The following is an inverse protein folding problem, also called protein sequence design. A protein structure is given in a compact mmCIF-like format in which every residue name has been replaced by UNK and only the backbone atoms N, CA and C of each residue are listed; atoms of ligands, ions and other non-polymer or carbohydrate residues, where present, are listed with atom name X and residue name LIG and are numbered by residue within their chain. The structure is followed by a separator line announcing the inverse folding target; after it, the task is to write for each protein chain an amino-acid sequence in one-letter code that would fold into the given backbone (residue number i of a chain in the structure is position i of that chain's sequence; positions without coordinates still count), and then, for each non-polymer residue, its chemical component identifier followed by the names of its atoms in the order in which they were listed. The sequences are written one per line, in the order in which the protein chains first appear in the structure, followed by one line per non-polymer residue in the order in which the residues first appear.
data_IF_556808905654
#
_entry.id   IF_556808905654
#
_cell.length_a   1.000
_cell.length_b   1.000
_cell.length_c   1.000
_cell.angle_alpha   90.00
_cell.angle_beta   90.00
_cell.angle_gamma   90.00
#
_symmetry.space_group_name_H-M   'P 1'
#
loop_
_entity.id
_entity.type
_entity.pdbx_description
1 polymer ?
#
# COMPACT_ATOMS: atom_id res chain seq x y z
N UNK A 1 -16.35 -1.02 13.95
CA UNK A 1 -15.90 -1.46 12.72
C UNK A 1 -15.18 -0.13 12.38
N UNK A 2 -14.30 -0.21 12.79
CA UNK A 2 -13.28 1.35 12.73
C UNK A 2 -11.76 1.33 11.86
N UNK A 3 -11.74 -0.21 11.74
CA UNK A 3 -10.39 -0.96 11.41
C UNK A 3 -9.61 -0.35 9.99
N UNK A 4 -11.01 -0.71 8.97
CA UNK A 4 -10.25 -0.78 7.38
C UNK A 4 -10.26 0.12 6.77
N UNK A 5 -11.18 1.36 7.42
CA UNK A 5 -11.11 2.88 6.89
C UNK A 5 -9.58 3.77 7.43
N UNK A 6 -8.93 3.36 8.21
CA UNK A 6 -7.68 4.17 8.40
C UNK A 6 -6.41 3.54 7.92
N UNK A 7 -6.38 2.26 7.34
CA UNK A 7 -5.38 1.56 6.31
C UNK A 7 -5.39 2.33 5.00
N UNK A 8 -6.39 2.33 4.53
CA UNK A 8 -7.34 2.60 2.88
C UNK A 8 -7.27 4.20 3.10
N UNK A 9 -7.57 4.71 3.81
CA UNK A 9 -6.96 6.72 3.83
C UNK A 9 -5.13 6.76 3.75
N UNK A 10 -4.67 5.74 4.76
CA UNK A 10 -3.03 5.84 4.75
C UNK A 10 -2.67 5.72 3.52
N UNK A 11 -3.24 4.71 2.86
CA UNK A 11 -2.69 3.66 1.29
C UNK A 11 -3.06 5.25 0.45
N UNK A 12 -4.54 5.70 0.60
CA UNK A 12 -4.62 6.87 -0.71
C UNK A 12 -3.93 8.41 -0.35
N UNK A 13 -3.41 8.35 0.94
CA UNK A 13 -2.89 9.49 1.28
C UNK A 13 -1.15 9.28 0.63
N UNK A 14 -0.83 7.98 0.74
CA UNK A 14 0.03 7.80 0.48
C UNK A 14 0.77 8.39 -0.86
N UNK A 15 -0.02 6.87 -1.72
CA UNK A 15 -0.25 7.23 -3.38
C UNK A 15 -0.72 8.62 -4.07
N UNK A 16 -1.56 9.09 -3.41
CA UNK A 16 -1.50 10.55 -3.97
C UNK A 16 -0.17 11.25 -3.47
N UNK A 17 0.76 11.56 -2.81
CA UNK A 17 1.59 12.27 -2.89
C UNK A 17 3.14 11.53 -3.14
N UNK A 18 2.86 10.30 -3.18
CA UNK A 18 4.14 9.73 -3.97
C UNK A 18 4.34 9.46 -5.33
N UNK A 19 3.26 9.22 -5.74
CA UNK A 19 2.77 8.55 -7.36
C UNK A 19 2.08 10.18 -8.22
N UNK A 20 0.76 10.36 -7.93
CA UNK A 20 -0.45 10.94 -8.42
C UNK A 20 0.14 12.71 -8.63
N UNK A 21 0.48 13.51 -7.37
CA UNK A 21 1.17 14.12 -7.43
C UNK A 21 2.57 14.81 -8.09
N UNK A 22 3.20 13.67 -8.10
CA UNK A 22 4.60 13.69 -8.90
C UNK A 22 5.12 13.34 -10.10
N UNK A 23 4.21 12.48 -10.66
CA UNK A 23 4.53 11.87 -12.34
C UNK A 23 3.88 12.89 -12.87
N UNK A 24 4.04 13.24 -14.23
CA UNK A 24 2.84 13.36 -15.21
C UNK A 24 2.76 12.13 -16.38
N UNK A 25 1.47 12.05 -16.40
CA UNK A 25 1.37 10.34 -17.14
C UNK A 25 0.98 11.14 -18.41
N UNK A 26 1.20 10.20 -19.53
CA UNK A 26 1.03 10.63 -21.32
C UNK A 26 -0.03 9.71 -21.59
N UNK A 27 -0.63 8.55 -20.61
CA UNK A 27 -1.82 8.05 -21.72
C UNK A 27 -2.31 7.11 -20.27
N UNK A 28 -3.70 6.65 -20.13
CA UNK A 28 -4.05 5.83 -19.28
C UNK A 28 -3.23 4.84 -18.98
N UNK A 29 -3.02 3.96 -19.71
CA UNK A 29 -2.17 2.58 -19.88
C UNK A 29 -1.39 2.60 -18.84
N UNK A 30 -0.30 4.06 -18.84
CA UNK A 30 0.55 4.76 -18.58
C UNK A 30 0.14 4.69 -17.00
N UNK A 31 -0.71 5.14 -16.44
CA UNK A 31 -1.22 5.69 -15.48
C UNK A 31 -1.65 3.89 -14.64
N UNK A 32 -1.89 2.69 -15.20
CA UNK A 32 -2.74 1.91 -14.82
C UNK A 32 -1.31 1.36 -14.48
N UNK A 33 -0.20 1.09 -15.23
CA UNK A 33 0.88 0.51 -15.37
C UNK A 33 1.94 0.71 -13.40
N UNK A 34 1.79 2.03 -13.54
CA UNK A 34 2.27 2.87 -12.47
C UNK A 34 1.90 2.93 -11.28
N UNK A 35 0.45 2.94 -11.22
CA UNK A 35 -0.18 2.48 -9.98
C UNK A 35 -0.26 0.90 -9.76
N UNK A 36 -0.50 -0.42 -10.41
CA UNK A 36 -0.16 -1.39 -10.22
C UNK A 36 0.98 -1.87 -9.88
N UNK A 37 2.28 -1.27 -10.60
CA UNK A 37 3.39 -1.01 -9.88
C UNK A 37 3.52 -0.83 -8.32
N UNK A 38 3.09 0.64 -8.19
CA UNK A 38 3.32 1.35 -6.73
C UNK A 38 1.90 0.38 -5.59
N UNK A 39 1.29 -0.14 -5.80
CA UNK A 39 0.90 -1.23 -5.00
C UNK A 39 1.46 -2.12 -4.81
N UNK A 40 1.97 -2.80 -5.89
CA UNK A 40 2.90 -3.79 -5.67
C UNK A 40 4.00 -3.66 -4.15
N UNK A 41 4.54 -2.40 -4.94
CA UNK A 41 6.12 -2.10 -4.58
C UNK A 41 5.46 -1.42 -2.54
N UNK A 42 4.14 -0.79 -2.72
CA UNK A 42 3.29 -0.48 -1.22
C UNK A 42 3.43 -1.75 -0.80
N UNK A 43 2.33 -2.53 -0.67
CA UNK A 43 2.37 -4.20 0.00
C UNK A 43 3.59 -5.03 0.25
N UNK A 44 3.99 -5.11 -0.81
CA UNK A 44 5.55 -6.05 -0.33
C UNK A 44 7.05 -5.48 -0.56
N UNK A 45 7.11 -4.32 -0.43
CA UNK A 45 8.91 -4.04 -0.54
C UNK A 45 8.42 -2.66 0.78
N UNK A 46 7.58 -1.96 1.05
CA UNK A 46 7.83 -1.09 1.85
C UNK A 46 7.78 -1.21 3.19
N UNK A 47 9.13 -0.93 4.54
CA UNK A 47 9.45 -1.59 5.50
C UNK A 47 8.32 -0.25 6.24
N UNK A 48 7.63 -0.82 7.17
CA UNK A 48 6.52 0.19 7.81
C UNK A 48 7.50 0.54 9.21
N UNK A 49 8.13 1.52 10.07
CA UNK A 49 8.85 1.26 11.20
C UNK A 49 7.40 1.31 12.62
N UNK A 50 6.68 1.78 12.29
CA UNK A 50 5.69 1.90 13.18
C UNK A 50 4.93 0.02 12.93
N UNK A 51 5.56 -0.90 12.76
CA UNK A 51 4.95 -1.99 12.61
C UNK A 51 6.82 -3.03 12.73
N UNK A 52 7.73 -2.14 13.21
CA UNK A 52 8.81 -3.32 13.86
C UNK A 52 9.79 -3.58 12.10
N UNK A 53 9.49 -2.83 11.28
CA UNK A 53 10.15 -3.13 9.68
C UNK A 53 9.30 -3.73 8.96
N UNK A 54 8.26 -4.81 8.78
CA UNK A 54 7.48 -5.78 8.53
C UNK A 54 6.70 -4.63 7.01
N UNK A 55 6.22 -5.24 6.18
CA UNK A 55 5.58 -4.58 4.90
C UNK A 55 4.10 -4.85 5.31
N UNK A 56 3.19 -4.32 4.74
CA UNK A 56 1.58 -4.60 4.86
C UNK A 56 0.92 -5.82 4.81
N UNK A 57 1.57 -6.64 3.87
CA UNK A 57 1.26 -7.70 3.87
C UNK A 57 2.07 -8.61 4.62
N UNK A 58 3.20 -8.81 4.58
CA UNK A 58 3.84 -9.17 6.48
C UNK A 58 2.75 -9.58 7.51
N UNK A 59 2.48 -8.19 7.86
CA UNK A 59 1.43 -7.96 8.69
C UNK A 59 -0.04 -8.45 7.98
N UNK A 60 -0.88 -8.35 7.62
CA UNK A 60 -2.12 -9.14 7.06
C UNK A 60 -1.59 -10.11 6.98
N UNK A 61 -1.06 -11.38 6.17
CA UNK A 61 -0.80 -12.72 6.59
C UNK A 61 -0.17 -13.22 7.68
N UNK A 62 0.59 -12.56 8.23
CA UNK A 62 0.60 -12.64 9.89
C UNK A 62 -0.34 -12.87 10.58
N UNK A 63 -1.08 -11.96 10.70
CA UNK A 63 -2.23 -11.62 11.62
C UNK A 63 -3.20 -13.00 11.10
N UNK A 64 -3.19 -12.78 9.76
CA UNK A 64 -4.16 -14.24 9.47
C UNK A 64 -3.50 -15.45 10.38
N UNK A 65 -2.72 -16.12 9.97
CA UNK A 65 -2.20 -17.11 11.08
C UNK A 65 -2.42 -16.81 12.17
N UNK A 66 -2.51 -15.96 12.64
CA UNK A 66 -2.57 -15.97 14.35
C UNK A 66 -4.02 -15.99 14.20
N UNK A 67 -5.24 -15.94 13.51
CA UNK A 67 -6.65 -15.86 13.76
C UNK A 67 -7.10 -17.21 13.49
N UNK A 68 -6.07 -18.04 12.60
CA UNK A 68 -6.50 -19.54 12.35
C UNK A 68 -6.16 -20.46 13.42
N UNK A 69 -5.39 -19.78 14.63
CA UNK A 69 -5.05 -20.75 15.64
C UNK A 69 -5.95 -20.27 17.09
#
# INVERSE_FOLDING_TARGET
MSYTLGKLESFHRSIERELLNVEVFRSLEEVQERITQYIEHYNYVRPHHGIGGFTPADRHFGISREVER
#
